data_IF_185052851297
#
_entry.id   IF_185052851297
#
_cell.length_a   1.000
_cell.length_b   1.000
_cell.length_c   1.000
_cell.angle_alpha   90.00
_cell.angle_beta   90.00
_cell.angle_gamma   90.00
#
_symmetry.space_group_name_H-M   'P 1'
#
loop_
_entity.id
_entity.type
_entity.pdbx_description
1 polymer ?
#
# COMPACT_ATOMS: atom_id res chain seq x y z
N UNK A 1 9.94 -61.16 -50.83
CA UNK A 1 9.57 -62.39 -51.44
C UNK A 1 8.89 -61.25 -52.17
N UNK A 2 8.61 -60.85 -53.61
CA UNK A 2 9.20 -60.87 -54.75
C UNK A 2 9.41 -60.02 -55.05
N UNK A 3 10.39 -59.73 -55.90
CA UNK A 3 10.55 -58.16 -56.99
C UNK A 3 10.48 -58.09 -58.05
N UNK A 4 10.79 -57.63 -59.31
CA UNK A 4 10.66 -57.61 -60.69
C UNK A 4 9.65 -57.53 -61.39
N UNK A 5 9.30 -57.02 -62.57
CA UNK A 5 10.09 -55.73 -62.93
C UNK A 5 9.27 -55.48 -64.20
N UNK A 6 9.30 -54.12 -65.12
CA UNK A 6 9.34 -53.59 -66.73
C UNK A 6 8.17 -52.81 -67.09
N UNK A 7 8.57 -51.79 -66.97
CA UNK A 7 9.15 -50.39 -68.47
C UNK A 7 8.22 -50.67 -69.42
N UNK A 8 8.04 -49.16 -68.80
CA UNK A 8 7.85 -48.19 -70.65
C UNK A 8 7.66 -47.87 -71.87
N UNK A 9 5.97 -47.59 -72.13
CA UNK A 9 5.81 -46.88 -73.64
C UNK A 9 4.95 -45.64 -73.04
N UNK A 10 5.40 -44.31 -73.09
CA UNK A 10 5.76 -43.47 -74.52
C UNK A 10 4.43 -43.20 -74.70
N UNK A 11 4.56 -41.42 -74.72
CA UNK A 11 3.91 -40.72 -75.32
C UNK A 11 2.97 -39.83 -74.72
N UNK A 12 3.57 -37.96 -75.10
CA UNK A 12 2.60 -36.79 -75.86
C UNK A 12 1.94 -36.54 -74.77
N UNK A 13 2.63 -35.36 -73.72
CA UNK A 13 2.32 -34.19 -74.18
C UNK A 13 1.17 -33.44 -74.42
N UNK A 14 0.08 -33.35 -74.06
CA UNK A 14 -0.87 -32.14 -74.63
C UNK A 14 -2.10 -32.23 -73.08
N UNK A 15 -1.68 -32.04 -71.82
CA UNK A 15 -2.45 -31.78 -70.43
C UNK A 15 -1.68 -30.90 -69.84
N UNK A 16 -0.76 -29.36 -69.74
CA UNK A 16 -0.29 -28.74 -69.08
C UNK A 16 -1.12 -27.25 -69.31
N UNK A 17 -1.79 -26.89 -69.54
CA UNK A 17 -2.02 -25.37 -69.91
C UNK A 17 -3.98 -25.62 -69.28
N UNK A 18 -4.02 -25.96 -68.07
CA UNK A 18 -5.42 -25.71 -67.42
C UNK A 18 -5.95 -26.02 -65.93
N UNK A 19 -4.48 -25.69 -65.48
CA UNK A 19 -4.82 -25.98 -63.54
C UNK A 19 -3.95 -24.81 -63.18
N UNK A 20 -4.26 -23.81 -63.50
CA UNK A 20 -3.45 -22.64 -62.86
C UNK A 20 -4.36 -21.21 -63.01
N UNK A 21 -5.26 -21.57 -62.54
CA UNK A 21 -6.26 -20.08 -62.27
C UNK A 21 -7.50 -20.50 -61.50
N UNK A 22 -7.31 -21.46 -60.54
CA UNK A 22 -8.01 -21.66 -59.38
C UNK A 22 -7.63 -21.55 -58.26
N UNK A 23 -6.68 -21.40 -57.99
CA UNK A 23 -5.63 -21.10 -56.49
C UNK A 23 -5.53 -19.75 -56.28
N UNK A 24 -6.05 -18.64 -56.67
CA UNK A 24 -5.71 -16.94 -56.31
C UNK A 24 -6.91 -16.12 -56.20
N UNK A 25 -8.23 -17.63 -55.42
CA UNK A 25 -9.25 -17.08 -55.37
C UNK A 25 -9.88 -17.22 -53.62
N UNK A 26 -8.80 -18.14 -52.98
CA UNK A 26 -9.41 -18.38 -51.83
C UNK A 26 -7.77 -17.69 -50.86
N UNK A 27 -7.59 -16.84 -51.36
CA UNK A 27 -6.52 -16.22 -49.69
C UNK A 27 -7.50 -15.02 -49.52
N UNK A 28 -8.86 -14.38 -50.29
CA UNK A 28 -9.80 -13.51 -49.63
C UNK A 28 -10.56 -13.50 -48.20
N UNK A 29 -10.10 -14.71 -47.70
CA UNK A 29 -11.15 -14.74 -46.27
C UNK A 29 -10.45 -15.76 -44.98
N UNK A 30 -9.49 -14.66 -44.53
CA UNK A 30 -8.66 -14.55 -43.54
C UNK A 30 -8.55 -12.92 -43.00
N UNK A 31 -9.39 -11.98 -43.00
CA UNK A 31 -9.63 -11.08 -42.16
C UNK A 31 -10.06 -12.10 -40.95
N UNK A 32 -9.10 -12.24 -40.00
CA UNK A 32 -9.35 -13.17 -38.94
C UNK A 32 -9.10 -11.74 -38.34
N UNK A 33 -10.00 -10.95 -37.64
CA UNK A 33 -9.53 -9.97 -36.63
C UNK A 33 -9.36 -10.72 -35.35
N UNK A 34 -8.51 -10.84 -34.59
CA UNK A 34 -8.03 -11.40 -33.97
C UNK A 34 -8.75 -10.90 -32.71
N UNK A 35 -9.63 -11.43 -31.85
CA UNK A 35 -10.01 -10.70 -30.48
C UNK A 35 -8.67 -10.22 -29.55
N UNK A 36 -8.30 -8.94 -30.16
CA UNK A 36 -7.27 -8.54 -29.20
C UNK A 36 -8.49 -7.63 -28.30
N UNK A 37 -7.92 -8.18 -26.74
CA UNK A 37 -8.72 -7.66 -25.90
C UNK A 37 -8.24 -6.14 -26.11
N UNK A 38 -9.22 -5.30 -25.48
CA UNK A 38 -9.23 -3.67 -25.64
C UNK A 38 -8.20 -3.55 -24.35
N UNK A 39 -8.58 -3.94 -23.22
CA UNK A 39 -8.43 -3.41 -21.76
C UNK A 39 -7.54 -4.35 -21.27
N UNK A 40 -6.09 -4.19 -21.66
CA UNK A 40 -4.93 -4.67 -20.38
C UNK A 40 -4.04 -3.92 -19.92
N UNK A 41 -4.74 -4.06 -18.11
CA UNK A 41 -4.16 -3.23 -17.24
C UNK A 41 -2.98 -3.72 -17.02
N UNK A 42 -1.76 -3.08 -16.71
CA UNK A 42 -0.78 -3.22 -16.46
C UNK A 42 0.52 -2.28 -15.28
N UNK A 43 1.38 -2.37 -14.89
CA UNK A 43 1.80 -1.21 -14.33
C UNK A 43 2.18 -0.42 -14.93
N UNK A 44 2.27 1.27 -15.24
CA UNK A 44 2.76 2.22 -15.58
C UNK A 44 3.55 2.51 -15.12
N UNK A 45 4.93 2.66 -15.23
CA UNK A 45 5.98 2.85 -14.13
C UNK A 45 5.99 4.50 -14.30
N UNK A 46 6.32 5.28 -15.57
CA UNK A 46 5.91 6.58 -15.30
C UNK A 46 4.72 6.91 -14.10
N UNK A 47 4.07 6.25 -13.86
CA UNK A 47 2.92 6.56 -13.16
C UNK A 47 3.65 6.44 -11.81
N UNK A 48 4.43 5.99 -11.14
CA UNK A 48 4.95 5.72 -9.75
C UNK A 48 6.46 5.98 -9.25
N UNK A 49 6.10 6.85 -8.33
CA UNK A 49 7.37 7.04 -7.58
C UNK A 49 7.61 5.82 -7.09
N UNK A 50 8.58 5.38 -6.92
CA UNK A 50 9.50 3.74 -6.29
C UNK A 50 10.61 4.38 -5.64
N UNK A 51 10.51 4.29 -4.65
CA UNK A 51 12.15 4.61 -3.74
C UNK A 51 12.09 3.57 -2.74
N UNK A 52 13.06 3.77 -1.97
CA UNK A 52 13.59 2.80 -0.79
C UNK A 52 14.64 3.03 -0.10
N UNK A 53 14.47 2.63 1.28
CA UNK A 53 15.29 3.23 2.41
C UNK A 53 16.66 2.73 2.19
N UNK A 54 17.66 3.49 2.39
CA UNK A 54 18.75 2.95 2.65
C UNK A 54 19.53 2.79 4.08
N UNK A 55 20.02 1.59 4.54
CA UNK A 55 20.63 1.54 5.72
C UNK A 55 20.59 2.30 6.89
N UNK A 56 20.59 3.64 6.48
CA UNK A 56 20.50 5.17 7.13
C UNK A 56 19.57 5.84 7.34
N UNK A 57 18.62 4.85 6.54
CA UNK A 57 16.70 5.81 6.42
C UNK A 57 16.55 6.69 5.33
N UNK A 58 18.03 7.18 4.19
CA UNK A 58 17.83 7.99 2.97
C UNK A 58 16.87 7.34 1.73
N UNK A 59 16.28 8.12 1.38
CA UNK A 59 15.36 7.91 -0.06
C UNK A 59 16.34 7.83 -0.89
N UNK A 60 16.68 6.61 -1.60
CA UNK A 60 17.07 6.38 -3.08
C UNK A 60 15.91 6.10 -3.78
N UNK A 61 15.98 6.50 -5.33
CA UNK A 61 14.92 6.14 -6.19
C UNK A 61 15.27 4.50 -6.84
N UNK A 62 14.03 3.99 -7.05
CA UNK A 62 13.92 2.24 -7.64
C UNK A 62 13.66 2.35 -8.81
N UNK A 63 14.12 1.83 -9.98
CA UNK A 63 13.75 1.88 -11.01
C UNK A 63 12.45 0.74 -11.69
N UNK A 64 12.34 -0.66 -10.92
CA UNK A 64 12.17 -1.87 -10.97
C UNK A 64 10.85 -1.78 -10.24
N UNK A 65 9.89 -0.66 -10.90
CA UNK A 65 8.52 -0.49 -10.51
C UNK A 65 7.48 -1.76 -10.58
N UNK A 66 7.75 -2.22 -11.44
CA UNK A 66 7.25 -3.50 -11.31
C UNK A 66 7.21 -4.30 -10.83
N UNK A 67 8.07 -4.76 -10.40
CA UNK A 67 8.52 -5.75 -9.54
C UNK A 67 7.87 -5.63 -8.31
N UNK A 68 8.26 -4.19 -7.57
CA UNK A 68 7.69 -3.49 -6.15
C UNK A 68 5.93 -3.41 -6.08
N UNK A 69 5.69 -3.23 -7.16
CA UNK A 69 3.92 -3.16 -7.50
C UNK A 69 2.83 -4.29 -7.11
N UNK A 70 4.39 -5.20 -7.95
CA UNK A 70 3.65 -7.04 -7.98
C UNK A 70 4.22 -7.67 -6.76
N UNK A 71 4.71 -7.31 -5.68
CA UNK A 71 5.19 -7.88 -4.66
C UNK A 71 3.71 -8.45 -3.74
N UNK A 72 3.59 -10.13 -3.72
CA UNK A 72 2.04 -10.28 -2.53
C UNK A 72 1.29 -10.55 -3.40
N UNK A 73 1.06 -10.25 -4.66
CA UNK A 73 0.64 -10.63 -5.69
C UNK A 73 0.72 -12.18 -5.88
N UNK A 74 1.30 -13.17 -5.56
CA UNK A 74 1.38 -14.89 -5.17
C UNK A 74 0.57 -15.24 -4.38
N UNK A 75 0.65 -16.61 -3.93
CA UNK A 75 0.30 -17.44 -2.64
C UNK A 75 1.26 -16.95 -1.60
N UNK A 76 0.15 -16.44 -0.52
CA UNK A 76 -0.04 -15.97 0.89
C UNK A 76 0.80 -16.60 1.57
N UNK A 77 1.82 -16.12 2.38
CA UNK A 77 2.55 -16.59 3.50
C UNK A 77 1.69 -16.38 4.56
N UNK A 78 2.10 -17.51 5.89
CA UNK A 78 1.08 -17.46 7.06
C UNK A 78 1.89 -17.20 8.49
N UNK A 79 3.61 -17.43 7.85
CA UNK A 79 4.59 -17.22 8.45
C UNK A 79 5.66 -17.29 8.09
N UNK A 80 6.88 -16.53 8.83
CA UNK A 80 8.16 -16.10 8.62
C UNK A 80 8.73 -17.63 9.39
N UNK A 81 9.56 -18.09 8.38
CA UNK A 81 10.75 -19.39 9.38
C UNK A 81 12.05 -19.12 9.32
N UNK A 82 12.86 -19.78 10.30
CA UNK A 82 13.89 -19.02 10.48
C UNK A 82 14.25 -17.62 11.05
N UNK A 83 15.59 -17.63 11.57
CA UNK A 83 15.90 -16.35 11.98
C UNK A 83 15.77 -15.04 11.20
N UNK A 84 15.32 -13.81 11.15
CA UNK A 84 14.66 -13.14 10.22
C UNK A 84 15.61 -11.91 9.86
N UNK A 85 16.51 -11.68 8.52
CA UNK A 85 17.18 -10.97 8.24
C UNK A 85 16.18 -10.08 7.39
N UNK A 86 16.28 -8.15 7.59
CA UNK A 86 15.40 -7.50 6.88
C UNK A 86 16.51 -6.79 6.01
N UNK A 87 16.17 -6.91 4.90
CA UNK A 87 17.63 -6.32 3.67
C UNK A 87 17.17 -4.39 3.43
N UNK A 88 15.80 -4.58 2.81
CA UNK A 88 15.50 -3.19 2.19
C UNK A 88 13.68 -2.90 2.58
N UNK A 89 13.38 -1.47 1.91
CA UNK A 89 11.89 -1.85 1.86
C UNK A 89 11.70 -0.83 0.99
N UNK A 90 10.94 -1.19 -0.02
CA UNK A 90 10.36 -0.34 -1.11
C UNK A 90 9.13 0.39 -0.71
N UNK A 91 9.09 1.76 -1.03
CA UNK A 91 7.77 2.31 -1.50
C UNK A 91 7.30 2.62 -2.23
N UNK A 92 6.26 2.16 -3.03
CA UNK A 92 5.63 2.46 -4.86
C UNK A 92 4.72 3.58 -4.20
N UNK A 93 4.39 5.03 -4.46
CA UNK A 93 3.44 5.60 -4.36
C UNK A 93 3.03 6.56 -5.56
N UNK A 94 1.95 6.71 -5.65
CA UNK A 94 1.44 7.31 -6.57
C UNK A 94 0.47 8.91 -5.93
N UNK A 95 0.30 9.67 -6.61
CA UNK A 95 -0.86 10.99 -6.49
C UNK A 95 -2.01 11.10 -7.15
N UNK A 96 -2.67 10.66 -6.49
CA UNK A 96 -3.88 10.90 -7.45
C UNK A 96 -4.25 12.31 -7.97
N UNK A 97 -4.28 12.36 -9.28
CA UNK A 97 -5.00 13.31 -9.99
C UNK A 97 -5.65 14.49 -9.49
N UNK A 98 -6.92 13.49 -8.91
CA UNK A 98 -7.93 14.83 -9.00
C UNK A 98 -8.26 15.29 -7.31
N UNK A 99 -7.85 15.26 -6.14
CA UNK A 99 -7.63 15.35 -4.64
C UNK A 99 -6.40 15.64 -3.97
N UNK A 100 -6.91 16.92 -2.99
CA UNK A 100 -5.77 17.51 -1.82
C UNK A 100 -6.40 16.54 -0.33
N UNK A 101 -7.39 15.66 -0.32
CA UNK A 101 -7.73 15.46 0.33
C UNK A 101 -7.82 13.72 0.67
N UNK A 102 -7.66 13.16 -0.29
CA UNK A 102 -7.36 11.54 -0.57
C UNK A 102 -5.78 11.23 -0.74
N UNK A 103 -5.02 10.79 0.52
CA UNK A 103 -3.64 10.72 0.66
C UNK A 103 -2.85 9.46 0.14
N UNK A 104 -2.76 9.97 -1.04
CA UNK A 104 -1.54 8.96 -1.91
C UNK A 104 -1.85 7.36 -1.99
N UNK A 105 -2.22 6.99 -3.05
CA UNK A 105 -2.56 5.55 -3.22
C UNK A 105 -0.97 4.69 -2.76
N UNK A 106 -0.21 4.05 -1.71
CA UNK A 106 0.72 3.55 -1.40
C UNK A 106 1.17 1.68 -0.93
N UNK A 107 1.92 1.48 -1.48
CA UNK A 107 2.61 0.25 -1.24
C UNK A 107 3.50 0.17 -0.57
N UNK A 108 4.04 -0.25 0.39
CA UNK A 108 5.45 -0.36 1.08
C UNK A 108 5.36 -1.87 1.15
N UNK A 109 6.96 -2.18 0.83
CA UNK A 109 7.09 -3.82 0.25
C UNK A 109 8.70 -4.05 1.19
N UNK A 110 8.65 -5.02 1.70
CA UNK A 110 9.98 -5.16 2.83
C UNK A 110 10.36 -6.70 2.17
N UNK A 111 11.47 -7.22 1.81
CA UNK A 111 12.35 -8.02 1.29
C UNK A 111 13.18 -8.56 2.84
N UNK A 112 12.70 -9.78 3.05
CA UNK A 112 13.38 -10.69 4.19
C UNK A 112 13.84 -12.24 3.52
N UNK A 113 14.98 -12.22 4.65
CA UNK A 113 15.15 -13.97 4.43
C UNK A 113 15.61 -14.39 5.89
N UNK A 114 14.92 -15.30 5.57
CA UNK A 114 14.58 -16.38 7.14
C UNK A 114 15.59 -18.01 6.11
N UNK A 115 14.52 -19.00 6.59
CA UNK A 115 14.82 -20.23 5.80
C UNK A 115 14.36 -20.06 4.34
N UNK A 116 13.29 -19.33 4.25
CA UNK A 116 13.09 -18.98 2.86
C UNK A 116 13.22 -17.42 2.57
N UNK A 117 13.19 -16.89 1.02
CA UNK A 117 13.21 -15.41 0.89
C UNK A 117 11.51 -15.43 1.00
N UNK A 118 11.53 -14.06 1.63
CA UNK A 118 10.07 -13.30 2.03
C UNK A 118 9.40 -12.41 0.95
N UNK A 119 8.77 -11.55 0.93
CA UNK A 119 8.52 -10.37 1.07
C UNK A 119 7.46 -10.12 1.76
N UNK A 120 6.67 -9.16 2.49
CA UNK A 120 5.72 -8.45 3.09
C UNK A 120 5.34 -7.18 2.49
N UNK A 121 4.25 -7.35 2.62
CA UNK A 121 3.90 -5.86 1.52
C UNK A 121 2.73 -5.38 3.00
N UNK A 122 2.69 -3.70 2.69
CA UNK A 122 1.46 -2.94 3.39
C UNK A 122 1.19 -2.59 2.50
N UNK A 123 -0.70 -1.94 2.16
CA UNK A 123 -1.23 -1.34 1.02
C UNK A 123 -1.68 -0.13 2.13
N UNK A 124 -2.06 1.60 1.91
CA UNK A 124 -2.90 2.74 2.36
C UNK A 124 -3.70 2.58 2.88
N UNK A 125 -4.17 1.22 2.64
CA UNK A 125 -6.01 1.79 3.16
C UNK A 125 -6.00 0.54 4.31
N UNK A 126 -4.91 -0.51 5.03
CA UNK A 126 -4.84 -1.32 5.79
C UNK A 126 -3.73 -1.14 6.40
N UNK A 127 -4.13 -1.77 7.69
CA UNK A 127 -2.86 -1.68 8.75
C UNK A 127 -2.47 -3.38 8.37
N UNK A 128 -3.50 -4.21 7.99
CA UNK A 128 -2.75 -5.63 7.99
C UNK A 128 -1.43 -5.95 6.86
N UNK A 129 -1.10 -6.80 7.25
CA UNK A 129 0.41 -7.10 6.80
C UNK A 129 0.34 -8.35 5.37
N UNK A 130 0.58 -8.62 4.66
CA UNK A 130 0.91 -9.65 3.66
C UNK A 130 1.91 -10.22 3.36
N UNK A 131 2.04 -11.54 3.26
CA UNK A 131 3.45 -11.74 2.93
C UNK A 131 3.77 -12.77 1.78
N UNK A 132 4.59 -13.28 0.94
CA UNK A 132 4.96 -13.97 0.06
C UNK A 132 5.65 -14.71 0.30
N UNK A 133 6.37 -16.01 0.10
CA UNK A 133 7.23 -16.50 -0.52
C UNK A 133 7.55 -16.46 -1.58
N UNK A 134 9.04 -15.93 -2.06
CA UNK A 134 9.85 -15.76 -3.33
C UNK A 134 10.83 -16.66 -3.54
N UNK A 135 11.26 -16.68 -4.69
CA UNK A 135 12.27 -17.57 -5.08
C UNK A 135 13.91 -16.83 -5.23
N UNK A 136 13.58 -15.36 -5.76
CA UNK A 136 15.04 -14.41 -5.48
C UNK A 136 14.44 -12.95 -5.61
N UNK A 137 15.16 -12.55 -4.72
CA UNK A 137 15.18 -11.01 -4.92
C UNK A 137 15.25 -10.12 -6.31
N UNK A 138 14.53 -9.04 -6.68
CA UNK A 138 15.22 -8.16 -7.24
C UNK A 138 16.69 -7.69 -7.27
N UNK A 139 16.83 -7.18 -8.38
CA UNK A 139 18.33 -6.57 -8.64
C UNK A 139 18.76 -5.76 -7.60
N UNK A 140 17.98 -4.77 -7.09
CA UNK A 140 18.24 -3.72 -6.62
C UNK A 140 17.80 -3.91 -5.00
N UNK A 141 17.80 -5.27 -4.27
CA UNK A 141 17.78 -5.89 -3.15
C UNK A 141 19.58 -6.15 -2.44
N UNK A 142 19.77 -4.85 -1.51
CA UNK A 142 21.64 -5.40 -1.42
C UNK A 142 21.13 -6.43 -0.48
N UNK A 143 21.50 -7.84 -0.52
CA UNK A 143 21.78 -8.60 0.63
C UNK A 143 23.34 -8.89 1.54
N UNK A 144 23.86 -7.26 1.15
CA UNK A 144 25.21 -7.63 1.74
C UNK A 144 25.21 -7.15 3.41
N UNK A 145 23.91 -6.51 3.46
CA UNK A 145 24.02 -5.46 4.85
C UNK A 145 22.37 -5.86 5.49
N UNK A 146 22.23 -6.58 5.48
CA UNK A 146 20.89 -6.17 6.34
C UNK A 146 20.97 -6.43 7.75
N UNK A 147 19.53 -6.11 8.49
CA UNK A 147 19.49 -5.92 9.98
C UNK A 147 18.59 -7.17 10.10
N UNK A 148 18.82 -7.97 11.25
CA UNK A 148 18.43 -8.91 11.98
C UNK A 148 17.79 -8.23 12.92
N UNK A 149 16.35 -8.66 13.01
CA UNK A 149 15.62 -8.65 13.64
C UNK A 149 14.96 -9.50 14.71
N UNK A 150 14.75 -8.63 16.40
CA UNK A 150 14.27 -10.88 17.48
C UNK A 150 12.71 -11.01 16.76
N UNK A 151 12.42 -11.93 16.81
CA UNK A 151 11.11 -12.86 16.95
C UNK A 151 9.98 -11.65 17.86
N UNK A 152 10.47 -11.83 19.39
CA UNK A 152 10.13 -11.43 19.89
C UNK A 152 11.02 -9.99 20.64
N UNK A 153 10.24 -9.08 21.17
CA UNK A 153 10.77 -7.81 21.61
C UNK A 153 11.35 -8.16 23.29
N UNK A 154 12.08 -6.93 23.54
CA UNK A 154 12.98 -6.83 24.78
C UNK A 154 13.46 -6.03 25.59
N UNK A 155 12.90 -5.86 26.63
CA UNK A 155 13.25 -4.85 27.59
C UNK A 155 14.55 -4.72 28.29
N UNK A 156 15.06 -3.35 28.57
CA UNK A 156 16.17 -2.69 28.88
C UNK A 156 16.11 -1.46 29.56
N UNK A 157 16.81 -1.87 30.93
CA UNK A 157 16.80 -0.84 31.74
C UNK A 157 17.65 0.60 31.54
N UNK A 158 17.32 1.78 31.58
CA UNK A 158 18.13 2.67 30.93
C UNK A 158 19.09 3.04 31.92
N UNK A 159 20.66 3.72 31.40
CA UNK A 159 21.30 4.43 32.05
C UNK A 159 20.86 5.74 32.37
N UNK A 160 21.67 6.27 33.37
CA UNK A 160 21.52 7.35 33.75
C UNK A 160 21.17 8.81 32.75
N UNK A 161 22.35 8.61 31.91
CA UNK A 161 22.41 9.86 30.44
C UNK A 161 21.25 10.06 30.27
N UNK A 162 20.49 8.93 29.42
CA UNK A 162 19.22 8.60 28.63
C UNK A 162 17.87 9.91 29.55
N UNK A 163 17.80 9.27 31.34
CA UNK A 163 17.01 9.61 31.99
C UNK A 163 17.46 11.31 32.28
N UNK A 164 18.80 12.10 32.07
CA UNK A 164 18.63 13.24 31.67
C UNK A 164 18.24 14.13 30.93
N UNK A 165 18.27 13.31 29.85
CA UNK A 165 17.80 13.65 28.00
C UNK A 165 16.52 13.73 28.15
N UNK A 166 15.95 12.70 29.09
CA UNK A 166 14.15 12.90 29.13
C UNK A 166 13.40 14.07 29.75
N UNK A 167 14.07 15.09 31.02
CA UNK A 167 14.01 15.50 31.50
C UNK A 167 14.49 16.93 30.74
N UNK A 168 15.37 17.26 29.89
CA UNK A 168 15.95 18.10 28.93
C UNK A 168 14.75 18.01 27.74
N UNK A 169 14.06 17.16 27.20
CA UNK A 169 12.97 17.36 26.36
C UNK A 169 12.23 18.21 25.85
N UNK A 170 12.42 18.79 25.01
CA UNK A 170 11.20 20.00 24.43
C UNK A 170 10.32 19.27 23.92
N UNK A 171 8.97 20.07 24.02
CA UNK A 171 7.50 19.38 23.41
C UNK A 171 6.85 18.75 24.28
N UNK A 172 6.76 18.27 25.57
CA UNK A 172 6.14 17.91 26.54
C UNK A 172 4.94 18.85 27.23
N UNK A 173 4.47 18.87 26.06
CA UNK A 173 2.86 19.66 26.24
C UNK A 173 1.79 19.14 25.43
N UNK A 174 0.47 18.91 26.16
CA UNK A 174 -0.35 18.57 25.35
C UNK A 174 -1.42 19.75 26.08
N UNK A 175 -2.47 20.50 25.14
CA UNK A 175 -3.62 21.43 25.76
C UNK A 175 -3.15 22.68 26.20
N UNK A 176 -1.94 22.97 25.90
CA UNK A 176 -1.02 24.12 26.92
C UNK A 176 -0.49 23.85 28.04
N UNK A 177 -0.50 22.60 28.62
CA UNK A 177 -0.21 21.97 29.95
C UNK A 177 0.98 21.03 29.90
N UNK A 178 2.01 21.96 30.25
CA UNK A 178 3.19 21.28 30.47
C UNK A 178 3.41 19.88 31.61
N UNK A 179 3.70 18.55 30.42
CA UNK A 179 3.79 16.91 30.99
C UNK A 179 5.38 16.77 31.89
N UNK A 180 5.38 16.79 33.53
CA UNK A 180 6.61 16.76 33.81
C UNK A 180 6.85 14.94 33.61
N UNK A 181 7.96 14.75 33.45
CA UNK A 181 8.26 13.40 32.84
C UNK A 181 8.80 12.62 34.48
N UNK A 182 8.44 11.27 34.61
CA UNK A 182 8.99 10.53 36.14
C UNK A 182 10.66 9.76 35.34
N UNK A 183 11.46 10.18 35.62
CA UNK A 183 13.03 9.58 34.78
C UNK A 183 13.33 8.55 35.01
N UNK A 184 13.07 8.25 36.21
CA UNK A 184 13.61 6.64 36.58
C UNK A 184 12.76 5.65 35.86
N UNK A 185 11.15 6.22 35.34
CA UNK A 185 10.08 5.08 34.75
C UNK A 185 10.98 4.95 33.15
N UNK A 186 12.08 5.45 32.95
CA UNK A 186 12.64 5.32 31.13
C UNK A 186 13.33 3.84 31.07
N UNK A 187 12.33 2.93 29.79
CA UNK A 187 12.67 2.11 29.26
C UNK A 187 13.42 1.80 28.36
N UNK A 188 14.06 1.24 28.13
CA UNK A 188 14.55 0.94 26.51
C UNK A 188 13.96 -0.32 25.66
N UNK A 189 12.93 -0.63 24.30
CA UNK A 189 12.48 -1.48 23.91
C UNK A 189 13.20 -1.80 22.48
N UNK A 190 13.88 -3.25 22.74
CA UNK A 190 14.23 -3.67 20.91
C UNK A 190 12.95 -4.09 20.83
N UNK A 191 12.91 -3.75 19.42
CA UNK A 191 11.80 -4.03 18.60
C UNK A 191 11.41 -5.22 18.38
N UNK A 192 10.40 -6.20 17.94
CA UNK A 192 9.92 -7.13 17.91
C UNK A 192 9.95 -7.29 16.07
N UNK A 193 10.19 -8.21 15.50
CA UNK A 193 9.79 -8.24 13.83
C UNK A 193 8.64 -8.12 13.74
N UNK A 194 7.27 -8.02 14.16
CA UNK A 194 6.08 -7.95 13.64
C UNK A 194 4.93 -8.19 14.73
N UNK A 195 4.28 -7.23 15.38
CA UNK A 195 3.04 -7.38 16.06
C UNK A 195 2.78 -5.78 17.45
N UNK A 196 2.44 -5.75 18.27
CA UNK A 196 2.20 -4.72 19.55
C UNK A 196 2.05 -5.12 20.70
N UNK A 197 2.48 -3.60 21.24
CA UNK A 197 3.07 -3.99 22.69
C UNK A 197 0.86 -3.00 23.68
N UNK A 198 0.80 -3.72 23.85
CA UNK A 198 -0.64 -3.65 24.61
C UNK A 198 -0.26 -3.51 26.27
N UNK A 199 -0.83 -2.70 26.78
CA UNK A 199 -0.75 -2.17 28.30
C UNK A 199 -2.22 -1.94 28.79
N UNK A 200 -1.95 -2.62 30.02
CA UNK A 200 -2.80 -2.70 31.35
C UNK A 200 -2.78 -2.18 32.63
N UNK A 201 -3.61 -1.08 33.09
CA UNK A 201 -3.29 -0.71 34.33
C UNK A 201 -4.63 -0.85 35.47
N UNK A 202 -4.30 -1.99 36.20
CA UNK A 202 -5.23 -2.63 37.04
C UNK A 202 -6.13 -3.41 36.62
N UNK A 203 -5.37 -4.17 35.49
CA UNK A 203 -6.20 -4.72 35.00
C UNK A 203 -7.25 -4.58 33.81
N UNK A 204 -7.19 -3.15 33.29
CA UNK A 204 -8.11 -2.66 32.35
C UNK A 204 -6.97 -1.70 30.85
N UNK A 205 -7.68 -2.57 30.39
CA UNK A 205 -7.25 -2.15 28.52
C UNK A 205 -6.64 -0.33 28.77
N UNK A 206 -5.05 -0.07 28.16
CA UNK A 206 -5.07 0.91 27.98
C UNK A 206 -5.53 1.53 26.71
N UNK A 207 -6.11 2.49 25.82
CA UNK A 207 -6.78 2.48 24.77
C UNK A 207 -5.28 2.99 23.84
N UNK A 208 -5.59 2.49 22.86
CA UNK A 208 -4.30 2.01 21.47
C UNK A 208 -3.29 1.20 21.72
N UNK A 209 -2.42 0.41 21.22
CA UNK A 209 -1.04 -0.23 21.34
C UNK A 209 -0.09 0.95 21.44
N UNK A 210 1.06 1.01 22.16
CA UNK A 210 1.81 2.03 22.85
C UNK A 210 2.49 2.19 21.51
N UNK A 211 3.25 0.63 20.93
CA UNK A 211 4.05 0.44 20.14
C UNK A 211 3.63 -0.57 18.89
N UNK A 212 3.89 -0.49 17.62
CA UNK A 212 3.24 -1.32 16.60
C UNK A 212 4.54 -1.69 15.62
N UNK A 213 5.19 -2.74 15.93
CA UNK A 213 5.98 -2.94 14.75
C UNK A 213 6.17 -3.85 13.93
N UNK A 214 6.84 -3.40 13.03
CA UNK A 214 6.63 -3.56 11.40
C UNK A 214 8.07 -4.07 10.96
N UNK A 215 8.07 -4.86 10.15
CA UNK A 215 9.53 -5.27 9.62
C UNK A 215 9.84 -4.09 8.66
N UNK A 216 11.59 -3.25 8.81
CA UNK A 216 11.77 -2.11 7.90
C UNK A 216 13.24 -2.62 7.87
N UNK A 217 13.59 -1.99 6.49
CA UNK A 217 14.91 -2.59 5.95
C UNK A 217 15.85 -1.24 6.11
N UNK A 218 15.70 -0.51 7.58
CA UNK A 218 16.61 0.52 8.05
C UNK A 218 16.69 0.39 9.50
N UNK A 219 17.70 1.10 9.93
CA UNK A 219 18.07 0.52 11.62
C UNK A 219 16.87 1.00 12.47
N UNK A 220 16.12 0.42 12.75
CA UNK A 220 15.17 0.74 14.09
C UNK A 220 15.79 1.10 15.15
N UNK A 221 16.44 2.09 15.82
CA UNK A 221 16.90 1.84 17.41
C UNK A 221 15.70 1.60 18.30
N UNK A 222 16.50 1.75 19.56
CA UNK A 222 15.56 1.07 20.73
C UNK A 222 14.30 2.43 20.82
N UNK A 223 13.12 1.68 21.11
CA UNK A 223 12.11 2.42 21.44
C UNK A 223 12.04 2.75 23.36
N UNK A 224 11.84 3.92 23.58
CA UNK A 224 11.68 4.48 24.73
C UNK A 224 10.35 4.64 25.31
N UNK A 225 10.01 4.46 26.58
CA UNK A 225 8.75 4.76 27.26
C UNK A 225 9.33 4.93 28.81
N UNK A 226 8.42 6.04 28.60
CA UNK A 226 8.76 6.45 30.08
C UNK A 226 7.23 7.04 30.64
N UNK A 227 6.74 7.62 31.73
CA UNK A 227 5.28 8.27 32.35
C UNK A 227 5.75 9.79 32.69
N UNK A 228 4.83 9.77 32.25
CA UNK A 228 5.06 11.69 32.60
C UNK A 228 3.58 11.95 33.42
N UNK A 229 3.78 13.35 33.79
CA UNK A 229 2.40 13.40 34.69
C UNK A 229 2.23 14.69 34.45
N UNK A 230 1.10 15.41 34.51
CA UNK A 230 0.46 16.72 34.73
C UNK A 230 -0.09 16.70 35.93
N UNK A 231 0.75 17.91 36.56
CA UNK A 231 0.20 18.04 37.58
C UNK A 231 -0.92 19.49 37.86
N UNK A 232 -1.67 19.59 36.90
CA UNK A 232 -2.52 20.63 36.30
C UNK A 232 -3.89 19.73 36.66
N UNK A 233 -3.93 19.11 36.08
CA UNK A 233 -4.83 17.96 35.72
C UNK A 233 -4.84 16.44 36.57
N UNK A 234 -3.80 16.47 37.40
CA UNK A 234 -3.62 15.28 37.80
C UNK A 234 -3.47 14.07 36.92
N UNK A 235 -3.21 13.79 35.92
CA UNK A 235 -3.32 12.62 34.58
C UNK A 235 -1.39 12.51 34.64
N UNK A 236 -1.51 11.08 34.55
CA UNK A 236 -0.74 10.40 33.81
C UNK A 236 -0.64 10.44 32.43
N UNK A 237 0.59 10.62 31.97
CA UNK A 237 0.64 10.08 30.47
C UNK A 237 1.77 9.44 29.83
N UNK A 238 1.54 8.55 28.95
CA UNK A 238 2.85 7.30 28.71
C UNK A 238 3.50 8.27 27.60
N UNK A 239 4.66 8.60 27.77
CA UNK A 239 5.79 9.14 26.79
C UNK A 239 6.70 8.31 25.90
N UNK A 240 6.15 8.30 24.52
CA UNK A 240 6.58 7.44 23.75
C UNK A 240 7.96 8.11 22.81
N UNK A 241 9.00 7.26 22.47
CA UNK A 241 9.93 7.86 21.49
C UNK A 241 10.36 6.51 20.68
N UNK A 242 9.93 7.01 19.50
CA UNK A 242 10.47 6.10 18.57
C UNK A 242 12.47 6.42 17.66
N UNK A 243 12.62 7.60 18.69
CA UNK A 243 14.28 7.79 17.87
C UNK A 243 14.83 8.12 19.16
N UNK A 244 14.38 8.43 20.81
CA UNK A 244 15.25 8.72 21.21
C UNK A 244 15.67 10.34 21.87
N UNK A 245 14.55 11.18 21.20
CA UNK A 245 14.69 12.28 20.71
C UNK A 245 13.92 13.29 21.15
N UNK A 246 12.71 12.73 20.38
CA UNK A 246 11.47 13.18 20.51
C UNK A 246 10.26 12.32 21.24
N UNK A 247 9.68 12.80 22.08
CA UNK A 247 8.64 11.86 23.17
C UNK A 247 7.77 12.53 22.70
N UNK A 248 6.46 11.50 22.50
CA UNK A 248 5.04 11.92 22.07
C UNK A 248 4.33 11.70 23.47
N UNK A 249 3.46 12.60 24.36
CA UNK A 249 2.45 12.07 25.13
C UNK A 249 0.83 11.41 24.90
N UNK A 250 1.06 10.42 25.38
CA UNK A 250 -0.31 9.83 24.93
C UNK A 250 -0.77 9.69 26.22
N UNK A 251 -2.38 10.08 26.48
CA UNK A 251 -3.16 10.10 27.99
C UNK A 251 -3.46 9.05 27.81
N UNK A 252 -3.49 8.26 29.43
CA UNK A 252 -3.62 7.29 29.46
C UNK A 252 -5.13 7.09 29.81
N UNK A 253 -5.70 6.57 28.80
CA UNK A 253 -7.25 6.39 28.31
C UNK A 253 -7.68 4.79 28.53
N UNK A 254 -8.96 4.43 28.64
CA UNK A 254 -9.16 3.14 28.89
C UNK A 254 -10.30 2.60 27.81
N UNK A 255 -9.96 1.39 27.15
CA UNK A 255 -11.11 0.94 26.19
C UNK A 255 -12.46 1.20 26.40
N UNK A 256 -12.59 0.89 27.67
CA UNK A 256 -14.10 0.46 28.84
C UNK A 256 -15.40 1.59 28.66
N UNK A 257 -14.86 2.65 27.87
CA UNK A 257 -15.46 4.59 28.37
C UNK A 257 -16.57 4.17 27.30
N UNK A 258 -17.30 3.29 27.45
CA UNK A 258 -19.30 3.79 26.77
C UNK A 258 -20.22 4.56 27.59
N UNK A 259 -19.59 4.49 28.80
CA UNK A 259 -20.54 4.97 29.80
C UNK A 259 -19.95 6.63 29.93
N UNK A 260 -20.85 8.36 30.05
CA UNK A 260 -20.22 9.16 29.88
C UNK A 260 -19.90 9.47 31.71
N UNK A 261 -20.79 8.57 32.54
CA UNK A 261 -20.22 9.05 34.66
C UNK A 261 -18.38 8.32 34.28
N UNK A 262 -18.04 7.08 33.59
CA UNK A 262 -16.51 6.60 33.46
C UNK A 262 -15.75 7.76 32.63
N UNK A 263 -16.12 8.35 32.18
CA UNK A 263 -15.50 10.13 31.63
C UNK A 263 -15.38 10.59 32.86
N UNK A 264 -15.22 10.28 34.12
CA UNK A 264 -14.79 11.03 35.08
C UNK A 264 -13.48 10.13 35.28
N UNK A 265 -12.20 11.13 34.65
CA UNK A 265 -11.18 11.32 35.19
C UNK A 265 -10.55 10.89 36.46
N UNK A 266 -10.08 9.56 35.71
CA UNK A 266 -9.13 9.01 37.34
C UNK A 266 -7.92 9.86 37.20
N UNK A 267 -8.21 10.97 38.46
CA UNK A 267 -7.45 11.76 38.94
C UNK A 267 -6.34 11.32 40.17
N UNK A 268 -5.30 11.12 39.36
CA UNK A 268 -4.13 10.70 39.73
C UNK A 268 -3.25 11.80 41.01
N UNK A 269 -3.98 11.70 42.18
CA UNK A 269 -3.47 12.86 42.75
C UNK A 269 -2.30 11.95 43.79
N UNK A 270 -1.40 12.90 44.23
CA UNK A 270 -0.15 12.17 44.95
C UNK A 270 0.33 11.20 44.71
N UNK A 271 0.45 11.04 42.76
CA UNK A 271 1.07 9.45 42.06
C UNK A 271 2.18 9.48 42.60
N UNK A 272 2.42 8.26 42.79
CA UNK A 272 4.26 7.83 42.68
C UNK A 272 4.30 6.23 41.78
N UNK A 273 5.47 6.41 41.39
CA UNK A 273 5.20 5.24 40.07
C UNK A 273 7.00 5.03 40.78
N UNK A 274 6.78 3.69 40.66
CA UNK A 274 8.07 2.65 40.95
C UNK A 274 7.97 1.20 39.66
N UNK A 275 9.39 1.70 39.22
CA UNK A 275 9.36 0.45 38.39
C UNK A 275 10.02 -0.66 38.78
N UNK A 276 9.34 -1.94 38.12
CA UNK A 276 8.81 -3.43 38.74
C UNK A 276 9.57 -4.18 37.24
N UNK A 277 9.67 -3.44 35.98
CA UNK A 277 10.29 -4.33 34.83
C UNK A 277 11.77 -4.86 35.35
N UNK A 278 11.66 -5.75 34.59
CA UNK A 278 13.53 -6.24 34.85
C UNK A 278 13.89 -6.42 33.29
N UNK A 279 14.74 -6.11 32.87
CA UNK A 279 15.41 -6.48 31.64
C UNK A 279 15.33 -8.21 31.14
N UNK A 280 14.54 -8.49 30.12
CA UNK A 280 13.94 -9.63 29.61
C UNK A 280 13.52 -9.52 28.59
N UNK A 281 13.53 -10.51 27.45
CA UNK A 281 12.38 -10.64 26.47
C UNK A 281 10.97 -11.39 27.11
N UNK A 282 10.43 -10.79 26.01
CA UNK A 282 8.43 -10.39 26.38
C UNK A 282 8.38 -11.91 25.70
N UNK A 283 7.92 -12.93 25.97
CA UNK A 283 6.91 -13.44 25.96
C UNK A 283 5.63 -13.53 25.10
N UNK A 284 5.28 -13.75 23.88
CA UNK A 284 4.02 -14.11 23.14
C UNK A 284 2.98 -14.23 24.63
N UNK A 285 2.01 -13.25 24.53
CA UNK A 285 0.36 -13.19 24.91
C UNK A 285 0.88 -13.50 26.41
N UNK A 286 2.20 -12.70 27.41
CA UNK A 286 2.72 -12.82 28.48
C UNK A 286 2.54 -11.83 29.30
N UNK A 287 1.30 -11.28 30.13
CA UNK A 287 1.52 -10.18 30.90
C UNK A 287 2.72 -10.29 31.53
N UNK A 288 3.11 -8.89 31.47
CA UNK A 288 4.24 -8.74 32.60
C UNK A 288 4.29 -7.73 33.00
N UNK A 289 4.45 -7.48 34.09
CA UNK A 289 4.67 -6.22 35.24
C UNK A 289 5.40 -4.90 34.97
N UNK A 290 5.66 -3.54 34.69
CA UNK A 290 6.39 -2.68 33.80
C UNK A 290 6.24 -1.48 35.05
N UNK A 291 5.39 -1.23 35.66
CA UNK A 291 5.11 -0.26 36.65
C UNK A 291 4.41 -0.16 37.75
N UNK A 292 4.65 0.25 39.04
CA UNK A 292 3.45 0.25 40.16
C UNK A 292 3.15 2.03 40.00
N UNK A 293 2.00 2.36 39.84
CA UNK A 293 1.27 3.41 40.12
C UNK A 293 0.59 3.24 41.78
N UNK A 294 0.84 4.26 42.36
CA UNK A 294 0.24 4.63 43.75
C UNK A 294 0.11 5.79 43.62
N UNK A 295 -1.61 6.33 44.24
CA UNK A 295 -1.99 7.22 44.21
C UNK A 295 -3.13 6.87 45.32
N UNK A 296 -3.60 7.92 45.52
CA UNK A 296 -5.06 8.47 46.26
C UNK A 296 -6.24 8.16 45.52
N UNK A 297 -7.25 7.86 45.72
CA UNK A 297 -8.45 7.56 45.37
C UNK A 297 -9.60 7.49 46.43
N UNK A 298 -10.41 8.87 46.49
CA UNK A 298 -11.29 9.04 47.50
C UNK A 298 -10.79 8.75 48.73
N UNK A 299 -9.29 9.45 49.29
CA UNK A 299 -9.00 9.80 50.72
C UNK A 299 -8.34 8.13 50.60
N UNK A 300 -8.37 7.66 50.06
CA UNK A 300 -7.25 6.10 50.58
C UNK A 300 -6.42 5.97 49.39
N UNK A 301 -5.14 5.42 49.90
CA UNK A 301 -4.13 5.45 48.95
C UNK A 301 -4.16 3.65 48.05
N UNK A 302 -4.23 3.89 46.93
CA UNK A 302 -4.25 2.47 45.94
C UNK A 302 -3.13 2.46 45.29
N UNK A 303 -3.05 0.95 45.09
CA UNK A 303 -1.66 0.45 44.50
C UNK A 303 -2.26 -0.61 43.63
N UNK A 304 -1.93 0.17 41.76
CA UNK A 304 -2.98 -0.55 40.96
C UNK A 304 -0.95 -1.05 40.09
N UNK A 305 -0.89 -2.06 39.46
CA UNK A 305 0.23 -2.73 38.65
C UNK A 305 -0.01 -2.43 37.01
N UNK A 306 0.83 -1.91 36.53
CA UNK A 306 0.65 -1.32 35.06
C UNK A 306 1.57 -2.96 34.42
N UNK A 307 1.06 -3.44 33.45
CA UNK A 307 1.49 -5.06 32.58
C UNK A 307 1.16 -4.24 31.19
N UNK A 308 2.26 -4.81 30.61
CA UNK A 308 2.49 -5.14 28.99
C UNK A 308 2.54 -6.31 28.39
N UNK A 309 2.05 -6.46 27.48
CA UNK A 309 1.51 -7.96 26.82
C UNK A 309 2.06 -8.06 25.56
N UNK A 310 3.34 -8.40 24.98
CA UNK A 310 3.17 -8.84 23.27
C UNK A 310 2.16 -9.54 22.92
N UNK A 311 1.69 -8.82 21.83
CA UNK A 311 0.55 -9.33 21.12
C UNK A 311 1.04 -9.66 19.17
N UNK A 312 1.84 -10.95 19.06
CA UNK A 312 2.43 -10.79 17.56
C UNK A 312 1.18 -10.94 16.67
N UNK A 313 2.14 -10.33 15.60
CA UNK A 313 0.84 -10.08 14.46
C UNK A 313 0.75 -11.15 13.61
N UNK A 314 -0.47 -10.92 12.63
CA UNK A 314 -0.73 -12.12 12.45
C UNK A 314 -1.38 -11.35 10.28
N UNK A 315 -0.06 -12.34 9.85
CA UNK A 315 -0.21 -11.97 8.26
C UNK A 315 -1.61 -12.58 7.36
N UNK A 316 -2.51 -11.75 7.24
CA UNK A 316 -3.47 -12.01 6.09
C UNK A 316 -3.42 -12.98 5.21
N UNK A 317 -4.37 -14.07 5.71
CA UNK A 317 -4.17 -15.25 5.22
C UNK A 317 -5.07 -15.33 3.15
N UNK A 318 -5.13 -16.19 3.07
CA UNK A 318 -5.36 -16.91 1.30
C UNK A 318 -6.67 -16.74 1.25
N UNK A 319 -7.38 -15.57 0.35
CA UNK A 319 -9.19 -15.19 0.56
C UNK A 319 -9.59 -14.57 1.71
N UNK A 320 -8.59 -14.15 2.63
CA UNK A 320 -9.15 -12.95 3.16
C UNK A 320 -8.90 -11.59 2.78
N UNK A 321 -9.92 -10.88 3.00
CA UNK A 321 -9.87 -9.66 2.46
C UNK A 321 -9.22 -8.81 3.59
N UNK A 322 -7.88 -7.25 3.39
CA UNK A 322 -8.12 -7.07 4.74
C UNK A 322 -9.16 -5.74 4.89
N UNK A 323 -9.33 -5.78 6.20
CA UNK A 323 -9.96 -4.89 6.95
C UNK A 323 -9.71 -3.15 6.53
N UNK A 324 -10.48 -2.12 6.54
CA UNK A 324 -10.00 -0.79 6.11
C UNK A 324 -9.81 -0.10 7.46
N UNK A 325 -8.77 0.90 7.04
CA UNK A 325 -8.29 1.75 8.60
C UNK A 325 -9.10 3.07 8.41
N UNK A 326 -10.20 3.08 7.52
CA UNK A 326 -10.82 4.36 7.69
C UNK A 326 -12.45 4.11 7.68
N UNK A 327 -12.87 3.21 7.75
CA UNK A 327 -14.21 2.59 7.42
C UNK A 327 -15.57 3.39 7.98
N UNK A 328 -15.02 4.46 9.37
CA UNK A 328 -16.39 5.29 10.08
C UNK A 328 -16.08 6.93 9.68
N UNK A 329 -15.33 7.54 9.19
CA UNK A 329 -15.18 8.81 8.87
C UNK A 329 -14.25 9.17 7.62
N UNK A 330 -13.72 8.67 7.04
CA UNK A 330 -13.26 8.58 5.46
C UNK A 330 -13.15 7.49 4.51
N UNK A 331 -14.70 7.03 4.23
CA UNK A 331 -14.86 6.03 2.92
C UNK A 331 -13.35 6.02 2.72
N UNK A 332 -12.74 4.96 2.45
CA UNK A 332 -10.88 4.75 1.42
C UNK A 332 -12.13 4.66 0.24
N UNK A 333 -12.28 5.74 -0.57
CA UNK A 333 -12.43 5.69 -1.63
C UNK A 333 -11.62 5.05 -2.87
N UNK A 334 -10.39 4.41 -2.06
CA UNK A 334 -10.28 3.53 -3.19
C UNK A 334 -10.21 2.15 -3.45
N UNK A 335 -11.63 1.87 -3.56
CA UNK A 335 -12.25 -0.15 -4.61
C UNK A 335 -12.91 0.79 -5.58
N UNK A 336 -12.22 0.59 -6.94
CA UNK A 336 -12.78 0.02 -8.13
C UNK A 336 -12.09 1.26 -9.21
N UNK A 337 -12.87 0.93 -10.35
CA UNK A 337 -11.72 1.81 -11.44
C UNK A 337 -12.19 2.93 -11.91
N UNK A 338 -11.47 3.91 -11.89
CA UNK A 338 -11.07 5.02 -11.99
C UNK A 338 -10.83 5.60 -13.66
N UNK A 339 -11.34 6.13 -14.36
CA UNK A 339 -11.19 7.07 -15.48
C UNK A 339 -11.00 8.01 -15.58
N UNK A 340 -10.32 8.93 -16.58
CA UNK A 340 -9.69 10.56 -16.39
C UNK A 340 -9.07 10.46 -17.59
N UNK A 341 -9.66 11.79 -18.51
CA UNK A 341 -9.24 12.14 -19.45
C UNK A 341 -8.55 13.30 -19.24
N UNK A 342 -7.56 13.80 -20.13
CA UNK A 342 -6.73 15.30 -19.84
C UNK A 342 -5.78 15.43 -21.07
N UNK A 343 -5.10 16.60 -21.10
CA UNK A 343 -4.60 16.78 -22.11
C UNK A 343 -2.99 16.73 -22.30
N UNK A 344 -2.58 16.30 -21.00
CA UNK A 344 -1.26 16.55 -21.19
C UNK A 344 -1.01 14.83 -20.52
N UNK A 345 -0.03 14.02 -21.19
CA UNK A 345 0.39 13.35 -20.69
C UNK A 345 0.81 13.08 -18.80
N UNK A 346 0.04 11.66 -18.19
CA UNK A 346 -0.61 11.93 -16.71
C UNK A 346 1.09 10.90 -16.22
N UNK A 347 1.97 11.60 -15.68
CA UNK A 347 3.50 11.10 -14.80
C UNK A 347 3.20 10.53 -13.53
N UNK A 348 2.08 10.45 -12.82
CA UNK A 348 1.85 10.10 -11.70
C UNK A 348 1.49 11.30 -10.71
N UNK A 349 1.79 12.51 -11.21
CA UNK A 349 1.79 13.94 -9.85
C UNK A 349 0.34 14.39 -10.12
N UNK A 350 0.13 15.94 -9.10
CA UNK A 350 -1.20 15.82 -9.11
C UNK A 350 -1.23 16.93 -10.45
N UNK A 351 -2.57 16.85 -10.77
CA UNK A 351 -3.14 17.37 -12.20
C UNK A 351 -3.67 19.20 -11.75
N UNK A 352 -3.25 20.06 -12.40
CA UNK A 352 -4.17 21.15 -12.34
C UNK A 352 -5.68 20.85 -12.45
N UNK A 353 -6.60 21.63 -12.34
CA UNK A 353 -8.32 21.37 -12.42
C UNK A 353 -8.53 21.29 -13.41
N UNK A 354 -7.97 22.87 -14.56
CA UNK A 354 -8.49 22.68 -15.57
C UNK A 354 -7.92 21.63 -16.78
N UNK A 355 -6.92 20.43 -16.65
CA UNK A 355 -6.02 19.84 -17.27
C UNK A 355 -7.02 18.97 -17.31
N UNK A 356 -7.87 18.15 -16.08
CA UNK A 356 -8.36 16.86 -16.45
C UNK A 356 -10.00 17.13 -16.43
N UNK A 357 -10.55 15.80 -16.74
CA UNK A 357 -11.70 15.58 -16.34
C UNK A 357 -11.89 14.22 -16.08
N UNK A 358 -12.65 14.14 -14.86
CA UNK A 358 -12.93 12.61 -14.03
C UNK A 358 -14.20 11.94 -14.01
N UNK A 359 -14.08 11.05 -14.15
CA UNK A 359 -15.66 10.39 -14.04
C UNK A 359 -15.86 9.75 -12.33
N UNK A 360 -17.06 10.05 -12.22
CA UNK A 360 -17.68 9.11 -11.19
C UNK A 360 -17.36 7.90 -10.98
N UNK A 361 -17.27 6.76 -9.68
CA UNK A 361 -17.03 5.57 -9.91
C UNK A 361 -18.30 4.84 -10.04
N UNK A 362 -19.56 5.09 -10.86
CA UNK A 362 -20.31 4.42 -11.26
C UNK A 362 -20.22 4.86 -13.40
N UNK A 363 -19.87 5.76 -13.51
CA UNK A 363 -19.49 6.37 -14.97
C UNK A 363 -18.13 5.93 -15.41
N UNK A 364 -17.11 5.55 -14.31
CA UNK A 364 -15.79 4.71 -14.11
C UNK A 364 -16.27 3.13 -15.02
N UNK A 365 -17.10 2.76 -14.13
CA UNK A 365 -17.84 1.62 -14.87
C UNK A 365 -18.14 1.23 -15.95
N UNK A 366 -19.10 2.30 -16.13
CA UNK A 366 -19.76 2.17 -17.33
C UNK A 366 -18.62 2.28 -18.63
N UNK A 367 -17.68 3.28 -18.42
CA UNK A 367 -16.32 3.79 -19.68
C UNK A 367 -15.76 2.54 -19.38
N UNK A 368 -15.21 1.86 -18.81
CA UNK A 368 -14.44 0.41 -18.54
C UNK A 368 -15.23 -0.71 -19.91
N UNK A 369 -16.44 -0.84 -19.61
CA UNK A 369 -17.78 -1.52 -20.26
C UNK A 369 -17.33 -0.92 -21.86
N UNK A 370 -17.44 0.21 -21.76
CA UNK A 370 -17.79 1.06 -23.50
C UNK A 370 -16.35 0.64 -24.07
N UNK A 371 -15.25 1.10 -23.89
CA UNK A 371 -13.90 0.66 -24.31
C UNK A 371 -13.53 -0.39 -24.49
N UNK A 372 -14.30 -1.49 -23.37
CA UNK A 372 -14.09 -3.57 -23.85
C UNK A 372 -14.43 -3.29 -24.87
N UNK A 373 -15.73 -2.71 -25.30
CA UNK A 373 -16.88 -3.57 -26.40
C UNK A 373 -15.99 -2.80 -28.01
N UNK A 374 -14.64 -1.76 -27.79
CA UNK A 374 -14.43 -1.21 -29.18
C UNK A 374 -13.85 -2.01 -29.95
N UNK A 375 -13.98 -1.75 -31.21
CA UNK A 375 -13.55 -2.78 -32.42
C UNK A 375 -12.02 -2.08 -32.66
N UNK A 376 -11.36 -2.74 -32.69
CA UNK A 376 -9.78 -2.91 -33.54
C UNK A 376 -9.50 -2.17 -34.81
N UNK A 377 -9.31 -0.83 -34.76
CA UNK A 377 -8.98 -0.50 -36.35
C UNK A 377 -7.63 0.45 -37.31
N UNK A 378 -6.97 0.12 -38.34
CA UNK A 378 -6.53 0.91 -38.70
C UNK A 378 -6.07 2.45 -38.82
N UNK A 379 -7.19 3.15 -38.21
CA UNK A 379 -7.33 4.57 -38.38
C UNK A 379 -7.53 5.46 -37.32
N UNK A 380 -7.05 6.77 -37.38
CA UNK A 380 -7.20 7.53 -36.39
C UNK A 380 -8.32 8.79 -36.69
N UNK A 381 -8.57 9.32 -35.61
CA UNK A 381 -9.32 10.56 -35.91
C UNK A 381 -8.18 11.82 -36.19
N UNK A 382 -9.14 12.79 -35.96
CA UNK A 382 -8.65 14.74 -35.59
C UNK A 382 -8.11 14.61 -33.96
N UNK A 383 -6.71 15.37 -33.49
CA UNK A 383 -6.64 15.55 -32.16
C UNK A 383 -7.54 16.78 -31.50
N UNK A 384 -7.84 16.64 -30.42
CA UNK A 384 -8.78 17.52 -29.80
C UNK A 384 -7.49 17.77 -27.90
N UNK A 385 -8.23 18.86 -27.81
CA UNK A 385 -7.41 19.35 -26.35
C UNK A 385 -7.32 18.48 -25.65
N UNK A 386 -8.19 17.65 -25.34
CA UNK A 386 -8.11 16.39 -24.41
C UNK A 386 -7.77 14.94 -25.22
N UNK A 387 -6.37 14.83 -24.95
CA UNK A 387 -5.62 14.08 -25.97
C UNK A 387 -5.31 12.70 -25.08
N UNK A 388 -5.54 12.25 -24.01
CA UNK A 388 -5.43 11.56 -23.44
C UNK A 388 -6.58 10.66 -22.34
N UNK A 389 -6.07 8.97 -22.51
CA UNK A 389 -7.38 8.55 -21.33
C UNK A 389 -6.81 7.80 -20.86
N UNK A 390 -6.52 7.59 -19.29
CA UNK A 390 -5.82 7.25 -18.37
C UNK A 390 -6.94 6.27 -17.26
N UNK A 391 -7.73 4.80 -17.26
CA UNK A 391 -7.98 3.59 -16.96
C UNK A 391 -6.71 3.12 -15.70
N UNK A 392 -7.31 3.32 -14.46
CA UNK A 392 -7.00 2.63 -13.58
C UNK A 392 -7.58 2.08 -12.64
N UNK A 393 -7.02 0.65 -11.94
CA UNK A 393 -8.23 -0.14 -11.36
C UNK A 393 -6.77 -1.03 -10.50
N UNK A 394 -6.83 -0.48 -9.26
CA UNK A 394 -6.13 -0.44 -7.75
C UNK A 394 -4.24 -0.45 -8.50
N UNK A 395 -3.18 -1.24 -8.47
CA UNK A 395 -2.30 -0.65 -9.11
C UNK A 395 -1.86 -0.49 -10.36
N UNK A 396 -2.94 -1.13 -11.37
CA UNK A 396 -2.61 -1.10 -12.74
C UNK A 396 -3.67 -0.17 -13.12
N UNK A 397 -2.91 0.04 -14.41
CA UNK A 397 -3.43 0.95 -15.43
C UNK A 397 -3.06 1.13 -16.93
N UNK A 398 -3.63 1.59 -17.88
CA UNK A 398 -3.48 1.99 -19.02
C UNK A 398 -4.04 3.33 -19.47
N UNK A 399 -2.92 3.93 -21.00
CA UNK A 399 -3.23 5.13 -21.27
C UNK A 399 -3.67 4.83 -22.91
N UNK A 400 -4.66 5.53 -23.21
CA UNK A 400 -4.52 5.74 -24.38
C UNK A 400 -4.53 7.22 -25.12
N UNK A 401 -4.40 7.13 -26.47
CA UNK A 401 -4.09 8.53 -26.85
C UNK A 401 -5.86 8.75 -27.87
N UNK A 402 -6.49 9.75 -27.48
CA UNK A 402 -7.84 9.78 -27.88
C UNK A 402 -7.44 10.83 -29.27
N UNK A 403 -8.79 10.67 -30.05
CA UNK A 403 -9.12 11.04 -31.32
C UNK A 403 -10.32 10.97 -31.99
N UNK A 404 -10.70 12.27 -32.73
CA UNK A 404 -11.69 12.14 -33.06
C UNK A 404 -12.40 12.51 -34.00
N UNK A 405 -13.07 12.16 -35.02
CA UNK A 405 -13.61 12.22 -36.43
C UNK A 405 -15.03 12.70 -36.38
N UNK A 406 -15.43 14.16 -36.48
CA UNK A 406 -16.84 14.75 -36.49
C UNK A 406 -17.21 14.13 -38.02
N UNK A 407 -18.47 14.18 -37.97
CA UNK A 407 -19.63 13.32 -39.09
C UNK A 407 -20.93 14.49 -38.72
N UNK A 408 -21.54 14.85 -40.03
CA UNK A 408 -22.98 15.18 -39.87
C UNK A 408 -23.82 15.57 -38.80
N UNK A 409 -23.71 14.50 -38.39
CA UNK A 409 -24.45 14.18 -36.78
C UNK A 409 -24.38 13.53 -36.01
N UNK A 410 -22.94 12.92 -35.81
CA UNK A 410 -22.06 12.12 -34.89
C UNK A 410 -20.78 11.86 -35.02
N UNK A 411 -20.37 12.04 -33.63
CA UNK A 411 -18.75 12.08 -33.44
C UNK A 411 -18.46 10.81 -33.13
N UNK A 412 -17.02 9.86 -33.88
CA UNK A 412 -16.72 9.04 -33.72
C UNK A 412 -15.52 9.10 -32.67
N UNK A 413 -14.97 8.31 -31.97
CA UNK A 413 -14.29 8.38 -31.14
C UNK A 413 -13.69 7.31 -31.33
N UNK A 414 -11.76 7.57 -31.36
CA UNK A 414 -10.97 6.40 -31.32
C UNK A 414 -9.59 6.90 -30.05
N UNK A 415 -9.51 5.25 -29.78
CA UNK A 415 -8.47 5.37 -28.45
C UNK A 415 -7.43 4.55 -29.20
N UNK A 416 -6.32 5.26 -29.38
CA UNK A 416 -5.03 4.43 -29.75
C UNK A 416 -4.14 4.06 -27.89
N UNK A 417 -3.81 2.37 -28.28
CA UNK A 417 -2.77 2.23 -27.26
C UNK A 417 -1.59 1.88 -27.78
N UNK A 418 -0.50 2.88 -27.18
CA UNK A 418 0.55 3.77 -27.58
C UNK A 418 1.59 2.30 -27.50
N UNK A 419 1.03 1.79 -26.40
CA UNK A 419 2.52 0.88 -26.04
C UNK A 419 2.32 -0.88 -27.29
N UNK A 420 0.81 -0.85 -27.66
CA UNK A 420 1.01 -1.88 -29.00
C UNK A 420 0.60 -1.57 -30.13
N UNK A 421 0.40 0.24 -30.42
CA UNK A 421 0.31 0.48 -31.51
C UNK A 421 -0.64 0.11 -32.39
N UNK A 422 -1.92 0.05 -31.29
CA UNK A 422 -3.24 -0.42 -31.63
C UNK A 422 -4.65 0.23 -31.66
N UNK A 423 -5.10 1.30 -32.84
CA UNK A 423 -6.09 1.93 -32.56
C UNK A 423 -7.52 1.15 -32.37
N UNK A 424 -8.51 1.59 -31.55
CA UNK A 424 -9.62 0.92 -31.38
C UNK A 424 -10.80 2.19 -31.56
N UNK A 425 -11.66 1.67 -32.25
CA UNK A 425 -13.37 2.68 -32.60
C UNK A 425 -14.34 2.25 -31.28
N UNK A 426 -14.53 3.44 -30.26
CA UNK A 426 -15.92 3.13 -30.04
C UNK A 426 -16.94 3.06 -30.77
N UNK A 427 -18.09 2.06 -29.88
CA UNK A 427 -19.39 1.66 -30.53
C UNK A 427 -20.18 3.63 -30.93
N UNK A 428 -20.70 3.62 -31.91
CA UNK A 428 -22.05 4.82 -31.50
C UNK A 428 -22.46 5.36 -30.58
N UNK A 429 -22.82 4.32 -29.98
CA UNK A 429 -23.58 4.46 -28.73
C UNK A 429 -22.35 4.54 -27.65
N UNK A 430 -21.68 4.11 -27.45
CA UNK A 430 -20.36 4.27 -26.47
C UNK A 430 -19.87 5.50 -27.09
N UNK A 431 -19.95 5.90 -27.94
CA UNK A 431 -19.26 7.02 -28.50
C UNK A 431 -19.96 8.43 -27.99
N UNK A 432 -21.53 7.83 -27.76
CA UNK A 432 -22.57 9.10 -27.01
C UNK A 432 -22.68 9.22 -25.69
N UNK A 433 -22.44 7.88 -24.99
CA UNK A 433 -22.57 7.49 -23.26
C UNK A 433 -20.71 8.70 -23.14
N UNK A 434 -19.64 8.06 -24.04
CA UNK A 434 -18.86 8.70 -23.17
C UNK A 434 -18.62 10.32 -23.66
N UNK A 435 -19.30 10.66 -24.00
CA UNK A 435 -19.39 12.40 -24.62
C UNK A 435 -20.40 12.71 -23.26
N UNK A 436 -21.34 12.53 -23.14
CA UNK A 436 -21.63 12.45 -21.82
C UNK A 436 -21.71 13.02 -20.63
N UNK A 437 -20.73 11.50 -20.41
CA UNK A 437 -19.84 11.34 -19.06
C UNK A 437 -18.97 12.69 -18.78
N UNK A 438 -18.23 12.88 -20.14
CA UNK A 438 -17.11 14.29 -20.67
C UNK A 438 -17.56 15.13 -21.07
N UNK A 439 -18.67 15.94 -20.71
CA UNK A 439 -19.57 17.17 -21.37
C UNK A 439 -18.66 18.21 -21.86
N UNK A 440 -17.55 18.53 -21.37
CA UNK A 440 -16.45 19.13 -21.56
C UNK A 440 -15.39 19.13 -22.84
N UNK A 441 -15.81 17.72 -23.30
CA UNK A 441 -15.30 17.27 -24.24
C UNK A 441 -16.13 17.79 -25.80
N UNK A 442 -17.32 17.84 -25.29
CA UNK A 442 -18.27 17.96 -26.33
C UNK A 442 -17.92 19.82 -26.54
N UNK A 443 -17.84 20.20 -25.55
CA UNK A 443 -17.75 21.83 -25.75
C UNK A 443 -16.20 22.11 -27.17
N UNK A 444 -15.40 21.62 -27.10
CA UNK A 444 -14.22 21.52 -27.88
C UNK A 444 -14.14 20.85 -29.17
N UNK A 445 -14.99 20.07 -29.69
CA UNK A 445 -15.25 18.99 -30.45
C UNK A 445 -16.25 20.15 -31.90
#
# INVERSE_FOLDING_TARGET
>A
MVKLDEEIIGGDILYKRGIMMLLSASFLSACGASNIEVIQLDYIEDQWNVESYSKEGEMIKVHESKEVLAACDGERATELKGDITVYQTAIAGRTEPASAMTPYTMKVVTYLEGDERYVVCRESYTNQLMAEAIDSFPDFVNTSDGIRLPRLPRIHQTFSALQDKLVEAEGLEIDGNSITPFPHTLLEIEPALYGELEMKLGGKVIRYPIAQFEPRGFEMPNQQIAIGYDKKTFRPYILYSFDGQFFIPQPIEFDELEDPESKENTVFSELEIKTVATARELNEEEETPFYTFSYLKNGKRVTETMTIRFAPGLFLKEGEEPDPMFEDWLPVEEAGPRVIVHRKPYDGGAMEFAEYSDATKEEAKELFDIVNEADPVDRRGEDSEYRYLTLTDGWKGQVFEISYQKRSKKIDIYLTDPLRDQTFKLSSAGAESFLDIFPRLKETL
#
